data_IF_601258236762
#
_entry.id   IF_601258236762
#
_cell.length_a   1.000
_cell.length_b   1.000
_cell.length_c   1.000
_cell.angle_alpha   90.00
_cell.angle_beta   90.00
_cell.angle_gamma   90.00
#
_symmetry.space_group_name_H-M   'P 1'
#
loop_
_entity.id
_entity.type
_entity.pdbx_description
1 polymer ?
#
# COMPACT_ATOMS: atom_id res chain seq x y z
N UNK A 1 14.30 14.40 -13.55
CA UNK A 1 12.97 14.83 -12.59
C UNK A 1 13.39 16.51 -12.46
N UNK A 2 11.58 16.25 -12.77
CA UNK A 2 11.19 18.13 -12.12
C UNK A 2 10.50 18.28 -10.63
N UNK A 3 10.78 19.08 -10.02
CA UNK A 3 9.87 19.50 -8.88
C UNK A 3 8.58 18.83 -8.74
N UNK A 4 7.54 18.79 -10.11
CA UNK A 4 6.70 18.46 -10.42
C UNK A 4 6.60 17.33 -10.31
N UNK A 5 7.35 16.38 -11.22
CA UNK A 5 7.47 15.11 -10.95
C UNK A 5 7.90 15.00 -9.57
N UNK A 6 8.07 15.06 -8.85
CA UNK A 6 8.62 14.87 -7.77
C UNK A 6 7.47 14.87 -6.67
N UNK A 7 6.57 16.21 -6.64
CA UNK A 7 5.61 16.57 -6.11
C UNK A 7 4.37 15.30 -6.34
N UNK A 8 4.31 15.32 -7.78
CA UNK A 8 3.34 13.72 -7.83
C UNK A 8 3.72 12.45 -7.42
N UNK A 9 5.00 11.85 -7.13
CA UNK A 9 5.57 10.92 -6.50
C UNK A 9 5.28 11.12 -5.30
N UNK A 10 5.42 12.11 -4.47
CA UNK A 10 5.28 12.13 -2.82
C UNK A 10 3.41 11.74 -2.49
N UNK A 11 2.62 12.46 -3.95
CA UNK A 11 1.16 12.07 -3.88
C UNK A 11 0.99 10.63 -3.66
N UNK A 12 1.71 9.97 -5.05
CA UNK A 12 1.66 8.57 -5.11
C UNK A 12 1.49 7.89 -4.03
N UNK A 13 3.30 7.90 -3.13
CA UNK A 13 3.25 7.47 -1.87
C UNK A 13 2.27 7.68 -1.02
N UNK A 14 1.51 8.60 -0.54
CA UNK A 14 0.51 8.70 0.38
C UNK A 14 -0.53 8.58 0.17
N UNK A 15 -0.77 7.84 -0.83
CA UNK A 15 -2.22 7.14 -1.64
C UNK A 15 -2.35 6.02 -1.78
N UNK A 16 -1.06 5.10 -2.00
CA UNK A 16 -0.54 4.07 -1.61
C UNK A 16 -0.65 3.85 -0.31
N UNK A 17 0.29 4.29 0.27
CA UNK A 17 0.18 4.25 1.84
C UNK A 17 -1.26 4.32 1.93
N UNK A 18 -2.39 4.71 2.02
CA UNK A 18 -2.97 4.89 2.54
C UNK A 18 -4.78 3.19 2.11
N UNK A 19 -4.18 3.29 0.71
CA UNK A 19 -4.76 1.88 0.41
C UNK A 19 -4.27 0.69 1.06
N UNK A 20 -3.00 0.62 0.93
CA UNK A 20 -2.48 -0.41 2.34
C UNK A 20 -3.17 -0.51 3.17
N UNK A 21 -3.19 0.52 4.20
CA UNK A 21 -3.76 0.60 5.54
C UNK A 21 -5.05 -0.16 5.55
N UNK A 22 -6.19 0.92 4.67
CA UNK A 22 -7.46 -0.06 4.43
C UNK A 22 -7.39 -1.25 4.24
N UNK A 23 -6.82 -1.71 3.37
CA UNK A 23 -6.48 -3.58 2.84
C UNK A 23 -6.50 -3.95 4.15
N UNK A 24 -5.57 -3.25 5.35
CA UNK A 24 -4.99 -4.26 6.66
C UNK A 24 -6.16 -3.84 7.33
N UNK A 25 -6.78 -2.69 7.14
CA UNK A 25 -8.17 -2.94 8.17
C UNK A 25 -9.31 -4.13 7.22
N UNK A 26 -8.95 -4.09 6.29
CA UNK A 26 -10.24 -5.41 5.95
C UNK A 26 -10.00 -6.40 6.53
N UNK A 27 -8.42 -6.60 6.00
CA UNK A 27 -8.09 -8.24 6.37
C UNK A 27 -8.24 -8.33 7.72
N UNK A 28 -8.00 -7.64 9.09
CA UNK A 28 -8.18 -7.47 10.75
C UNK A 28 -9.95 -7.64 10.79
N UNK A 29 -11.25 -7.41 9.91
CA UNK A 29 -11.66 -7.12 10.08
C UNK A 29 -12.79 -9.28 9.93
N UNK A 30 -11.68 -9.27 8.55
CA UNK A 30 -11.93 -10.88 8.61
C UNK A 30 -11.42 -11.57 9.40
N UNK A 31 -10.41 -11.35 10.30
CA UNK A 31 -10.17 -12.68 11.49
C UNK A 31 -10.69 -12.06 12.30
N UNK A 32 -11.14 -10.84 12.83
CA UNK A 32 -11.21 -10.67 13.66
C UNK A 32 -13.37 -10.87 14.18
N UNK A 33 -13.77 -10.99 13.00
CA UNK A 33 -15.67 -11.28 13.26
C UNK A 33 -15.96 -12.23 12.13
N UNK A 34 -15.38 -12.39 11.06
CA UNK A 34 -16.00 -13.35 9.88
C UNK A 34 -15.22 -15.10 9.72
N UNK A 35 -14.82 -15.45 10.78
CA UNK A 35 -13.37 -16.83 10.64
C UNK A 35 -14.76 -17.23 11.80
N UNK A 36 -14.53 -18.67 11.21
CA UNK A 36 -14.06 -19.57 11.00
C UNK A 36 -15.51 -19.57 9.30
N UNK A 37 -16.30 -18.35 9.58
CA UNK A 37 -17.38 -18.82 8.37
C UNK A 37 -16.57 -18.39 7.19
N UNK A 38 -16.38 -17.55 6.94
CA UNK A 38 -15.36 -16.65 5.64
C UNK A 38 -14.15 -16.87 5.79
N UNK A 39 -13.35 -18.39 5.56
CA UNK A 39 -11.99 -18.86 5.35
C UNK A 39 -11.60 -18.53 4.33
N UNK A 40 -12.49 -19.07 3.52
CA UNK A 40 -12.06 -19.20 1.62
C UNK A 40 -11.73 -17.54 1.28
N UNK A 41 -12.30 -16.47 1.56
CA UNK A 41 -11.38 -15.00 1.52
C UNK A 41 -10.19 -14.82 2.28
N UNK A 42 -9.55 -15.29 3.01
CA UNK A 42 -8.52 -15.44 3.85
C UNK A 42 -7.17 -15.66 2.16
N UNK A 43 -7.03 -16.01 1.34
CA UNK A 43 -6.16 -16.00 0.63
C UNK A 43 -6.74 -14.78 -0.77
N UNK A 44 -7.39 -14.24 -0.62
CA UNK A 44 -7.64 -13.18 -1.68
C UNK A 44 -7.49 -12.34 -0.91
N UNK A 45 -7.89 -11.97 0.64
CA UNK A 45 -7.87 -10.59 1.18
C UNK A 45 -5.95 -10.27 1.75
N UNK A 46 -5.74 -11.42 1.72
CA UNK A 46 -4.38 -11.63 2.21
C UNK A 46 -3.28 -10.89 0.82
N UNK A 47 -3.94 -11.23 -0.37
CA UNK A 47 -3.02 -11.35 -1.41
C UNK A 47 -3.43 -9.44 -1.61
N UNK A 48 -4.72 -9.15 -1.36
CA UNK A 48 -5.11 -7.70 -1.90
C UNK A 48 -4.02 -7.05 -0.97
N UNK A 49 -3.94 -7.34 0.17
CA UNK A 49 -3.41 -6.42 1.00
C UNK A 49 -1.85 -6.57 1.23
N UNK A 50 -1.26 -7.89 0.44
CA UNK A 50 0.08 -8.15 0.39
C UNK A 50 0.29 -6.70 -0.62
N UNK A 51 -0.52 -6.97 -2.00
CA UNK A 51 -0.11 -6.45 -3.58
C UNK A 51 0.26 -4.76 -2.77
N UNK A 52 -0.98 -4.25 -2.29
CA UNK A 52 -1.13 -2.80 -1.84
C UNK A 52 0.13 -2.62 -0.72
N UNK A 53 0.88 -3.41 0.32
CA UNK A 53 2.00 -3.11 0.76
C UNK A 53 3.46 -2.87 0.17
N UNK A 54 3.48 -3.87 -1.35
CA UNK A 54 4.40 -4.07 -2.11
C UNK A 54 3.89 -2.58 -2.37
N UNK A 55 2.89 -2.42 -3.70
CA UNK A 55 2.89 -1.05 -4.37
C UNK A 55 2.96 0.28 -3.25
N UNK A 56 3.09 0.45 -2.06
CA UNK A 56 3.66 1.38 -1.34
C UNK A 56 4.73 1.52 -0.87
N UNK A 57 5.56 0.27 -0.51
CA UNK A 57 6.99 0.05 -0.59
C UNK A 57 7.81 0.59 -1.59
N UNK A 58 7.16 -0.21 -2.83
CA UNK A 58 8.01 0.15 -4.31
C UNK A 58 7.60 1.94 -4.43
N UNK A 59 6.51 2.32 -4.33
CA UNK A 59 6.03 3.53 -4.28
C UNK A 59 7.74 4.76 -3.60
N UNK A 60 7.26 4.15 -2.57
CA UNK A 60 8.42 5.20 -1.25
C UNK A 60 9.92 4.86 -1.50
N UNK A 61 10.07 4.02 -1.98
CA UNK A 61 11.64 3.31 -2.39
C UNK A 61 11.67 4.58 -3.86
N UNK A 62 11.10 4.42 -4.78
CA UNK A 62 11.01 5.49 -5.90
C UNK A 62 11.02 6.78 -5.54
N UNK A 63 10.23 7.14 -5.58
CA UNK A 63 9.90 8.30 -4.15
C UNK A 63 11.19 8.92 -3.95
N UNK A 64 11.99 8.35 -2.41
CA UNK A 64 13.36 8.83 -1.80
C UNK A 64 14.62 8.71 -2.65
N UNK A 65 14.53 7.37 -3.79
CA UNK A 65 15.61 7.82 -4.61
C UNK A 65 15.86 8.90 -5.64
N UNK A 66 14.65 9.15 -5.75
CA UNK A 66 14.33 10.46 -6.42
C UNK A 66 14.75 11.70 -5.77
N UNK A 67 14.40 11.54 -4.56
CA UNK A 67 14.42 12.99 -3.58
C UNK A 67 16.14 12.41 -3.03
N UNK A 68 16.56 11.71 -3.76
CA UNK A 68 18.39 11.56 -3.25
C UNK A 68 18.86 12.35 -4.12
N UNK A 69 18.36 12.50 -5.59
CA UNK A 69 19.37 12.30 -7.10
C UNK A 69 19.11 14.17 -6.76
N UNK A 70 18.24 14.78 -6.12
CA UNK A 70 18.10 16.11 -6.64
C UNK A 70 18.27 16.85 -5.39
N UNK A 71 19.60 16.29 -4.34
CA UNK A 71 19.58 16.63 -3.13
C UNK A 71 21.05 17.21 -3.59
#
# INVERSE_FOLDING_TARGET
MTPEELKAMQKAVKRAKRIATEKAGELHDLVEDRLPAAFEEIPSMAQATYDACLAWKEADAACKAAEAEMS
#
